data_IF_367948857883
#
_entry.id   IF_367948857883
#
_cell.length_a   1.000
_cell.length_b   1.000
_cell.length_c   1.000
_cell.angle_alpha   90.00
_cell.angle_beta   90.00
_cell.angle_gamma   90.00
#
_symmetry.space_group_name_H-M   'P 1'
#
loop_
_entity.id
_entity.type
_entity.pdbx_description
1 polymer ?
#
# COMPACT_ATOMS: atom_id res chain seq x y z
N UNK A 1 8.92 1.85 21.19
CA UNK A 1 7.91 2.94 20.87
C UNK A 1 6.67 2.69 21.54
N UNK A 2 6.05 3.87 21.62
CA UNK A 2 4.56 3.64 22.45
C UNK A 2 3.74 4.10 21.51
N UNK A 3 2.75 3.00 21.32
CA UNK A 3 1.86 2.34 20.48
C UNK A 3 0.61 3.68 20.33
N UNK A 4 0.35 3.90 21.65
CA UNK A 4 -0.90 4.77 22.59
C UNK A 4 -0.71 6.34 21.97
N UNK A 5 0.66 6.67 21.69
CA UNK A 5 0.68 7.69 21.44
C UNK A 5 0.94 8.15 19.75
N UNK A 6 1.24 7.06 19.28
CA UNK A 6 0.72 7.45 17.76
C UNK A 6 -0.88 7.73 17.38
N UNK A 7 -1.02 8.77 16.66
CA UNK A 7 -2.03 8.76 15.75
C UNK A 7 -2.39 8.14 14.17
N UNK A 8 -1.36 8.17 13.96
CA UNK A 8 -1.36 7.49 12.25
C UNK A 8 -0.78 6.61 12.28
N UNK A 9 -0.73 4.60 12.28
CA UNK A 9 -0.11 3.62 12.00
C UNK A 9 -0.37 3.36 10.79
N UNK A 10 0.29 2.70 9.88
CA UNK A 10 0.53 1.94 9.03
C UNK A 10 1.33 0.90 8.96
N UNK A 11 0.35 -0.30 8.90
CA UNK A 11 0.83 -1.84 8.56
C UNK A 11 1.23 -1.84 7.06
N UNK A 12 2.28 -2.19 6.72
CA UNK A 12 3.11 -2.43 5.19
C UNK A 12 3.49 -3.23 4.82
N UNK A 13 3.63 -4.26 4.14
CA UNK A 13 4.17 -5.26 3.13
C UNK A 13 3.87 -5.28 2.10
N UNK A 14 4.46 -6.32 1.33
CA UNK A 14 3.82 -7.12 0.04
C UNK A 14 2.87 -8.20 -0.03
N UNK A 15 2.10 -8.55 -1.07
CA UNK A 15 0.61 -9.20 -1.30
C UNK A 15 0.67 -9.82 -0.53
N UNK A 16 -0.06 -10.26 0.26
CA UNK A 16 -0.07 -11.89 0.80
C UNK A 16 0.62 -11.63 2.29
N UNK A 17 0.81 -10.48 2.72
CA UNK A 17 1.82 -10.63 4.12
C UNK A 17 1.18 -10.46 5.54
N UNK A 18 0.01 -10.34 5.30
CA UNK A 18 -1.20 -10.31 6.58
C UNK A 18 -1.38 -8.71 6.87
N UNK A 19 -1.15 -7.61 5.88
CA UNK A 19 -1.44 -6.36 6.65
C UNK A 19 -2.95 -5.67 7.19
N UNK A 20 -3.69 -6.36 6.31
CA UNK A 20 -5.31 -5.78 6.73
C UNK A 20 -5.36 -6.75 8.03
N UNK A 21 -5.01 -7.94 8.64
CA UNK A 21 -5.34 -8.73 9.35
C UNK A 21 -4.29 -8.43 10.88
N UNK A 22 -3.03 -7.68 10.57
CA UNK A 22 -2.76 -7.05 11.60
C UNK A 22 -3.72 -5.93 11.37
N UNK A 23 -3.58 -4.75 10.91
CA UNK A 23 -4.28 -3.60 10.71
C UNK A 23 -5.37 -3.58 11.72
N UNK A 24 -6.57 -4.56 11.61
CA UNK A 24 -7.80 -5.06 11.90
C UNK A 24 -7.44 -5.25 13.80
N UNK A 25 -6.08 -6.04 14.35
CA UNK A 25 -5.65 -6.58 15.76
C UNK A 25 -5.28 -5.26 16.16
N UNK A 26 -4.83 -4.49 15.87
CA UNK A 26 -4.23 -2.89 15.88
C UNK A 26 -5.50 -2.15 16.30
N UNK A 27 -6.09 -1.75 15.55
CA UNK A 27 -7.38 -0.77 15.71
C UNK A 27 -8.08 -1.06 16.73
N UNK A 28 -8.86 -2.83 16.83
CA UNK A 28 -9.49 -3.32 17.92
C UNK A 28 -8.61 -2.46 19.49
N UNK A 29 -7.63 -2.64 19.44
CA UNK A 29 -6.84 -3.18 20.51
C UNK A 29 -6.37 -1.45 20.75
N UNK A 30 -6.25 -0.99 20.11
CA UNK A 30 -6.05 0.61 20.51
C UNK A 30 -7.16 1.88 20.13
N UNK A 31 -8.38 1.05 20.01
CA UNK A 31 -10.01 1.53 19.73
C UNK A 31 -9.65 2.58 18.88
N UNK A 32 -8.87 2.70 17.43
CA UNK A 32 -8.82 3.04 16.45
C UNK A 32 -9.48 2.49 15.16
N UNK A 33 -9.60 4.09 14.54
CA UNK A 33 -10.44 3.82 13.07
C UNK A 33 -9.76 3.37 12.04
N UNK A 34 -10.19 2.28 10.52
CA UNK A 34 -9.59 1.86 10.27
C UNK A 34 -9.93 2.38 8.77
N UNK A 35 -8.51 2.64 8.13
CA UNK A 35 -8.41 3.51 6.82
C UNK A 35 -7.55 1.89 5.90
N UNK A 36 -8.70 1.72 5.55
CA UNK A 36 -8.22 -0.09 4.34
C UNK A 36 -7.72 0.83 3.25
N UNK A 37 -7.10 -0.11 2.39
CA UNK A 37 -7.26 0.05 0.89
C UNK A 37 -8.17 -0.76 0.24
N UNK A 38 -9.16 -0.05 -0.68
CA UNK A 38 -10.17 -0.68 -1.68
C UNK A 38 -9.79 -1.26 -3.36
N UNK A 39 -9.20 -2.33 -3.10
CA UNK A 39 -8.56 -2.62 -4.44
C UNK A 39 -9.62 -3.25 -5.24
N UNK A 40 -11.04 -3.77 -5.17
CA UNK A 40 -12.37 -3.68 -5.78
C UNK A 40 -12.94 -2.75 -6.16
N UNK A 41 -12.71 -1.24 -5.86
CA UNK A 41 -12.85 -0.24 -6.29
C UNK A 41 -12.10 0.30 -7.44
N UNK A 42 -10.59 -0.13 -7.91
CA UNK A 42 -10.43 -0.23 -9.40
C UNK A 42 -10.72 -0.83 -10.33
N UNK A 43 -11.40 -0.05 -11.60
CA UNK A 43 -12.32 -0.51 -12.60
C UNK A 43 -11.43 -1.73 -13.34
N UNK A 44 -9.88 -1.22 -12.97
CA UNK A 44 -8.63 -1.52 -14.07
C UNK A 44 -7.88 -2.95 -13.43
N UNK A 45 -7.79 -3.25 -12.16
CA UNK A 45 -7.38 -4.30 -11.37
C UNK A 45 -7.07 -5.37 -11.95
N UNK A 46 -8.29 -5.80 -12.38
CA UNK A 46 -8.69 -6.85 -12.83
C UNK A 46 -8.13 -7.27 -14.29
N UNK A 47 -8.40 -6.95 -14.89
CA UNK A 47 -7.64 -6.58 -17.04
C UNK A 47 -5.84 -6.03 -16.40
N UNK A 48 -5.67 -5.67 -15.55
CA UNK A 48 -3.92 -5.41 -15.30
C UNK A 48 -3.13 -6.42 -15.43
N UNK A 49 -3.68 -7.81 -14.43
CA UNK A 49 -2.84 -9.25 -14.30
C UNK A 49 -3.15 -10.01 -15.78
N UNK A 50 -4.34 -8.94 -16.45
CA UNK A 50 -4.79 -10.05 -18.01
C UNK A 50 -3.44 -9.74 -19.06
N UNK A 51 -3.78 -8.18 -18.85
CA UNK A 51 -2.61 -7.58 -20.05
C UNK A 51 -1.82 -6.63 -19.48
N UNK A 52 -0.86 -6.44 -18.76
CA UNK A 52 -0.05 -5.69 -17.23
C UNK A 52 0.19 -4.82 -18.40
N UNK A 53 0.97 -4.59 -19.52
CA UNK A 53 1.46 -3.43 -20.24
C UNK A 53 0.32 -2.35 -20.39
N UNK A 54 -0.85 -2.98 -21.11
CA UNK A 54 -1.84 -2.09 -21.59
C UNK A 54 -2.60 -1.58 -20.40
N UNK A 55 -3.16 -2.13 -19.21
CA UNK A 55 -3.53 -1.72 -17.95
C UNK A 55 -2.24 -0.97 -17.16
N UNK A 56 -1.28 -1.27 -16.91
CA UNK A 56 -0.45 -0.72 -15.95
C UNK A 56 -0.72 0.85 -15.43
N UNK A 57 -0.51 1.72 -16.05
CA UNK A 57 -0.64 3.26 -15.96
C UNK A 57 -2.46 3.59 -15.45
N UNK A 58 -3.40 2.87 -15.67
CA UNK A 58 -4.80 3.65 -15.32
C UNK A 58 -4.64 2.80 -14.31
N UNK A 59 -4.25 1.61 -14.02
CA UNK A 59 -4.41 0.83 -12.55
C UNK A 59 -3.68 1.99 -11.86
N UNK A 60 -2.03 2.01 -11.81
CA UNK A 60 -1.54 2.69 -10.98
C UNK A 60 -1.94 3.39 -10.64
N UNK A 61 -2.54 4.80 -11.70
CA UNK A 61 -2.91 6.34 -11.45
C UNK A 61 -4.06 5.81 -10.72
N UNK A 62 -4.97 5.44 -10.88
CA UNK A 62 -6.35 5.07 -10.13
C UNK A 62 -6.12 4.79 -8.26
N UNK A 63 -5.01 3.71 -7.97
CA UNK A 63 -4.60 3.92 -6.66
C UNK A 63 -3.84 4.66 -6.14
N UNK A 64 -3.05 5.24 -7.04
CA UNK A 64 -2.40 6.77 -6.19
C UNK A 64 -4.17 7.99 -5.72
N UNK A 65 -4.28 7.70 -7.19
CA UNK A 65 -5.76 8.97 -6.80
C UNK A 65 -7.11 8.70 -5.11
N UNK A 66 -6.90 7.15 -5.40
CA UNK A 66 -7.37 6.96 -4.20
C UNK A 66 -6.93 7.17 -3.02
N UNK A 67 -5.72 6.70 -2.92
CA UNK A 67 -4.89 6.28 -1.52
C UNK A 67 -4.99 8.00 -1.43
N UNK A 68 -4.50 8.86 -2.48
CA UNK A 68 -4.35 10.47 -2.02
C UNK A 68 -5.33 11.21 -1.37
N UNK A 69 -6.44 10.44 -1.34
CA UNK A 69 -7.84 11.00 -1.54
C UNK A 69 -8.47 10.74 -0.35
N UNK A 70 -8.03 9.82 0.47
CA UNK A 70 -8.02 8.85 1.85
C UNK A 70 -7.47 9.88 2.54
N UNK A 71 -5.83 9.85 2.18
CA UNK A 71 -4.87 10.11 2.93
C UNK A 71 -5.16 11.66 3.03
N UNK A 72 -5.60 12.85 2.18
CA UNK A 72 -5.82 14.05 2.37
C UNK A 72 -7.32 14.40 3.03
N UNK A 73 -8.54 13.73 3.35
CA UNK A 73 -9.26 13.43 4.01
C UNK A 73 -8.75 13.40 5.28
N UNK A 74 -7.93 12.27 5.59
CA UNK A 74 -7.13 12.10 7.40
C UNK A 74 -7.07 13.57 7.72
N UNK A 75 -5.36 14.13 7.04
CA UNK A 75 -4.79 15.12 7.08
C UNK A 75 -5.86 16.27 7.47
N UNK A 76 -7.16 16.34 7.13
CA UNK A 76 -8.08 17.33 7.61
C UNK A 76 -8.68 17.19 8.50
N UNK A 77 -8.79 16.06 9.54
CA UNK A 77 -9.27 15.62 10.68
C UNK A 77 -8.84 16.33 12.36
N UNK A 78 -9.04 16.50 12.82
CA UNK A 78 -9.19 17.10 14.08
C UNK A 78 -8.40 16.51 14.75
N UNK A 79 -7.31 16.79 15.86
CA UNK A 79 -6.37 16.36 16.49
C UNK A 79 -6.84 15.40 17.70
N UNK A 80 -8.46 15.86 17.67
CA UNK A 80 -8.90 14.82 19.12
C UNK A 80 -9.73 14.08 18.59
N UNK A 81 -9.88 13.69 17.10
CA UNK A 81 -10.16 12.09 17.13
C UNK A 81 -9.98 10.67 17.46
N UNK A 82 -9.98 9.61 17.32
CA UNK A 82 -9.56 8.55 17.65
C UNK A 82 -8.25 8.01 16.62
N UNK A 83 -7.33 7.64 17.32
CA UNK A 83 -5.94 7.14 15.73
C UNK A 83 -6.63 6.25 14.89
N UNK A 84 -5.94 6.34 13.97
CA UNK A 84 -6.05 5.83 12.70
C UNK A 84 -5.14 4.15 12.28
N UNK A 85 -5.34 3.37 12.25
CA UNK A 85 -4.46 2.29 11.43
C UNK A 85 -4.80 1.86 10.17
N UNK A 86 -4.19 2.39 9.28
CA UNK A 86 -3.82 2.01 7.94
C UNK A 86 -3.17 0.61 7.20
N UNK A 87 -3.63 -0.29 6.18
CA UNK A 87 -3.25 -0.99 5.73
C UNK A 87 -2.19 -0.53 4.42
N UNK A 88 -2.22 0.19 4.39
CA UNK A 88 -1.27 1.21 3.10
C UNK A 88 -0.47 2.28 3.36
N UNK A 89 0.66 2.60 2.72
CA UNK A 89 1.40 3.44 2.82
C UNK A 89 1.66 3.91 1.40
N UNK A 90 1.25 5.24 0.95
CA UNK A 90 1.59 6.14 0.24
C UNK A 90 2.88 6.28 -0.54
N UNK A 91 3.87 5.91 0.05
CA UNK A 91 5.24 6.26 -0.26
C UNK A 91 5.72 4.85 -1.14
N UNK A 92 4.95 3.51 -1.02
CA UNK A 92 5.34 2.63 -1.85
C UNK A 92 4.98 2.70 -3.50
N UNK A 93 4.10 3.90 -3.56
CA UNK A 93 3.09 4.26 -4.92
C UNK A 93 4.54 3.64 -6.00
N UNK A 94 5.04 4.86 -6.02
CA UNK A 94 6.48 4.33 -6.68
C UNK A 94 6.77 3.47 -6.80
N UNK A 95 7.10 2.63 -5.69
CA UNK A 95 7.37 1.43 -6.14
C UNK A 95 6.72 0.32 -7.08
N UNK A 96 5.55 0.30 -7.31
CA UNK A 96 4.92 -0.74 -7.96
C UNK A 96 4.74 0.04 -9.25
N UNK A 97 4.58 1.67 -9.61
CA UNK A 97 4.77 2.17 -10.82
C UNK A 97 6.41 2.12 -11.46
N UNK A 98 7.56 2.37 -10.52
CA UNK A 98 8.74 1.51 -11.15
C UNK A 98 8.98 0.08 -11.84
N UNK A 99 8.25 -0.56 -10.92
CA UNK A 99 7.86 -1.93 -12.10
C UNK A 99 6.89 -2.71 -13.22
N UNK A 100 5.91 -2.00 -12.97
CA UNK A 100 4.88 -1.57 -13.89
C UNK A 100 4.68 -0.79 -15.03
N UNK A 101 5.34 0.68 -15.04
CA UNK A 101 5.66 1.48 -15.98
C UNK A 101 6.62 1.62 -16.79
N UNK A 102 6.36 1.96 -18.17
CA UNK A 102 7.79 2.31 -19.20
C UNK A 102 8.08 3.33 -18.41
N UNK A 103 9.50 3.98 -18.84
CA UNK A 103 9.84 5.37 -18.58
C UNK A 103 9.10 6.65 -18.60
N UNK A 104 8.25 6.76 -19.84
CA UNK A 104 7.48 7.85 -20.26
C UNK A 104 6.67 7.49 -19.33
N UNK A 105 5.60 6.37 -19.08
CA UNK A 105 4.46 6.48 -18.59
C UNK A 105 4.83 6.66 -16.89
N UNK A 106 6.15 6.19 -15.94
CA UNK A 106 6.42 6.76 -15.24
C UNK A 106 6.59 8.29 -14.78
N UNK A 107 7.88 8.83 -16.10
CA UNK A 107 7.68 10.20 -16.01
C UNK A 107 6.61 11.03 -15.65
N UNK A 108 4.79 10.67 -16.38
CA UNK A 108 4.06 11.05 -16.32
C UNK A 108 3.59 10.89 -15.05
N UNK A 109 3.46 9.79 -14.62
CA UNK A 109 2.86 9.12 -13.37
C UNK A 109 3.98 9.86 -11.95
N UNK A 110 5.49 10.41 -11.95
CA UNK A 110 5.96 10.93 -10.96
C UNK A 110 5.32 12.34 -10.69
N UNK A 111 5.27 13.12 -11.73
CA UNK A 111 4.86 14.58 -12.02
C UNK A 111 3.13 14.37 -11.16
N UNK A 112 1.94 13.48 -11.40
CA UNK A 112 1.09 13.62 -10.84
C UNK A 112 1.54 13.51 -9.48
N UNK A 113 2.04 12.29 -9.29
CA UNK A 113 2.63 11.63 -7.61
C UNK A 113 3.08 12.84 -6.48
N UNK A 114 4.13 13.94 -7.04
CA UNK A 114 4.72 14.75 -6.58
C UNK A 114 3.60 15.84 -6.24
N UNK A 115 2.44 15.79 -7.00
CA UNK A 115 1.51 17.00 -6.86
C UNK A 115 0.93 17.02 -5.61
N UNK A 116 0.24 15.23 -5.25
CA UNK A 116 -0.22 14.88 -4.27
C UNK A 116 -0.25 15.00 -3.29
N UNK A 117 1.27 13.78 -3.10
CA UNK A 117 1.75 13.91 -1.94
C UNK A 117 1.86 14.93 -0.95
N UNK A 118 2.21 16.18 -1.24
CA UNK A 118 2.29 17.01 -0.11
C UNK A 118 1.11 17.62 0.89
N UNK A 119 0.21 16.74 0.12
CA UNK A 119 -1.32 17.31 0.43
C UNK A 119 -1.73 15.95 1.75
N UNK A 120 -0.93 14.84 1.41
CA UNK A 120 -1.39 14.00 2.18
C UNK A 120 -0.75 13.12 3.74
N UNK A 121 -1.39 12.38 4.91
CA UNK A 121 -1.33 12.59 5.80
C UNK A 121 0.38 11.94 5.94
N UNK A 122 1.29 12.26 7.09
CA UNK A 122 2.29 11.06 7.34
C UNK A 122 2.36 10.20 8.44
N UNK A 123 2.71 8.96 8.47
CA UNK A 123 2.10 8.19 9.33
C UNK A 123 3.46 8.48 10.61
N UNK A 124 3.08 8.59 12.41
CA UNK A 124 3.65 8.57 13.31
C UNK A 124 4.37 7.13 13.65
N UNK A 125 4.29 6.29 12.95
CA UNK A 125 5.05 4.39 12.81
C UNK A 125 4.15 3.88 11.68
N UNK A 126 5.46 3.35 10.86
CA UNK A 126 5.03 2.47 9.93
C UNK A 126 5.73 0.99 10.19
N UNK A 127 4.55 -0.44 10.50
CA UNK A 127 5.33 -1.61 10.95
C UNK A 127 5.54 -2.39 9.38
N UNK A 128 6.47 -2.78 8.91
CA UNK A 128 6.82 -3.29 7.58
C UNK A 128 7.05 -5.30 7.97
N UNK A 129 5.48 -5.60 7.46
CA UNK A 129 5.87 -6.90 7.17
C UNK A 129 6.15 -7.51 6.37
N UNK A 130 7.43 -8.79 6.54
CA UNK A 130 7.98 -9.71 5.25
C UNK A 130 7.73 -10.99 5.79
N UNK A 131 7.39 -11.73 4.73
CA UNK A 131 7.36 -12.97 4.56
C UNK A 131 8.26 -13.48 3.34
N UNK A 132 8.65 -15.06 3.71
CA UNK A 132 9.30 -15.84 2.20
C UNK A 132 8.34 -15.70 1.26
N UNK A 133 8.69 -15.77 -0.18
CA UNK A 133 8.22 -15.40 -1.50
C UNK A 133 6.87 -16.79 -1.42
N UNK A 134 7.19 -17.98 -0.59
CA UNK A 134 6.79 -19.52 -0.84
C UNK A 134 5.52 -19.03 0.07
N UNK A 135 5.64 -18.24 1.36
CA UNK A 135 4.21 -18.21 2.03
C UNK A 135 3.34 -17.30 1.60
N UNK A 136 3.76 -15.94 0.62
CA UNK A 136 3.10 -14.86 -0.16
C UNK A 136 2.40 -15.28 -0.86
N UNK A 137 2.74 -16.37 -1.78
CA UNK A 137 2.53 -17.10 -2.86
C UNK A 137 1.16 -18.17 -2.01
N UNK A 138 2.04 -18.99 -1.18
CA UNK A 138 0.88 -20.29 -0.74
C UNK A 138 -0.76 -18.81 0.19
N UNK A 139 -0.17 -17.75 0.31
CA UNK A 139 -1.08 -17.12 0.98
C UNK A 139 -2.35 -16.39 0.41
N UNK A 140 -1.84 -16.09 -1.11
CA UNK A 140 -2.49 -15.07 -1.85
C UNK A 140 -3.59 -16.51 -2.68
N UNK A 141 -2.58 -17.94 -2.79
CA UNK A 141 -3.38 -18.55 -3.46
C UNK A 141 -4.45 -19.02 -2.66
N UNK A 142 -4.62 -19.46 -1.23
CA UNK A 142 -4.96 -19.78 0.09
C UNK A 142 -6.62 -18.73 0.00
N UNK A 143 -6.31 -17.47 -0.08
CA UNK A 143 -7.62 -16.49 0.03
C UNK A 143 -8.41 -16.91 -0.99
N UNK A 144 -8.26 -16.79 -2.43
CA UNK A 144 -8.62 -17.47 -3.24
C UNK A 144 -9.82 -16.26 -4.20
N UNK A 145 -9.01 -14.73 -3.70
CA UNK A 145 -9.26 -13.56 -4.34
C UNK A 145 -9.77 -14.04 -6.02
N UNK A 146 -10.08 -13.54 -6.65
CA UNK A 146 -10.41 -14.22 -8.32
C UNK A 146 -9.36 -13.12 -8.82
N UNK A 147 -9.10 -12.02 -9.12
CA UNK A 147 -8.26 -11.45 -10.11
C UNK A 147 -6.72 -11.59 -9.47
N UNK A 148 -6.59 -11.92 -7.38
CA UNK A 148 -5.08 -12.38 -7.45
C UNK A 148 -4.53 -13.74 -7.53
N UNK A 149 -5.36 -14.81 -8.12
CA UNK A 149 -5.86 -15.80 -8.68
C UNK A 149 -4.63 -15.94 -10.19
N UNK A 150 -4.43 -14.45 -10.68
CA UNK A 150 -3.88 -14.17 -11.70
C UNK A 150 -2.50 -13.83 -11.47
N UNK A 151 -2.37 -13.34 -10.50
CA UNK A 151 -1.07 -12.61 -10.12
C UNK A 151 0.11 -13.80 -10.39
N UNK A 152 1.34 -13.56 -11.67
CA UNK A 152 2.59 -14.48 -11.32
C UNK A 152 3.08 -14.75 -10.20
N UNK A 153 3.70 -15.90 -9.92
CA UNK A 153 4.48 -16.24 -8.70
C UNK A 153 5.60 -14.91 -9.12
N UNK A 154 6.66 -14.91 -9.80
CA UNK A 154 7.54 -14.29 -10.67
C UNK A 154 7.41 -12.71 -10.10
N UNK A 155 5.90 -12.31 -10.23
CA UNK A 155 5.69 -11.32 -9.61
C UNK A 155 5.81 -10.71 -8.44
N UNK A 156 4.98 -11.43 -7.66
CA UNK A 156 5.28 -11.57 -6.30
C UNK A 156 6.49 -11.56 -5.82
N UNK A 157 7.43 -11.98 -6.22
CA UNK A 157 9.01 -12.05 -5.97
C UNK A 157 9.33 -10.74 -6.60
N UNK A 158 9.37 -9.86 -7.64
CA UNK A 158 9.43 -9.43 -7.72
C UNK A 158 9.43 -7.87 -6.80
N UNK A 159 7.75 -7.99 -6.30
CA UNK A 159 7.57 -7.30 -5.48
C UNK A 159 7.80 -7.46 -4.00
N UNK A 160 7.86 -8.55 -3.70
CA UNK A 160 8.69 -8.65 -1.71
C UNK A 160 10.08 -7.92 -2.15
N UNK A 161 11.15 -8.43 -3.36
CA UNK A 161 12.53 -7.50 -2.95
C UNK A 161 12.48 -6.24 -3.56
N UNK A 162 11.42 -5.57 -4.16
CA UNK A 162 11.28 -4.18 -3.99
C UNK A 162 10.95 -3.55 -2.56
N UNK A 163 10.16 -4.57 -2.07
CA UNK A 163 9.74 -3.83 -0.61
C UNK A 163 10.85 -4.00 0.37
N UNK A 164 11.88 -4.81 0.26
CA UNK A 164 12.54 -4.96 0.93
C UNK A 164 14.45 -3.52 1.12
N UNK A 165 14.60 -3.67 -0.92
CA UNK A 165 15.09 -2.90 -0.70
C UNK A 165 14.46 -1.12 -0.01
N UNK A 166 13.31 -0.50 -0.71
CA UNK A 166 12.42 0.21 -0.14
C UNK A 166 12.21 0.58 1.63
N UNK A 167 12.30 -0.20 2.27
CA UNK A 167 12.25 0.05 3.47
C UNK A 167 13.61 0.02 4.38
N UNK A 168 15.09 -0.56 3.68
CA UNK A 168 16.08 -0.53 3.80
C UNK A 168 17.00 0.49 3.93
N UNK A 169 15.66 1.90 2.59
CA UNK A 169 15.81 3.42 2.40
C UNK A 169 15.25 3.75 3.04
N UNK A 170 14.42 3.62 3.43
CA UNK A 170 12.61 4.77 4.53
C UNK A 170 13.27 5.13 5.15
N UNK A 171 13.06 6.32 5.74
CA UNK A 171 13.43 7.07 6.51
C UNK A 171 12.09 8.12 6.80
N UNK A 172 11.30 8.11 6.03
CA UNK A 172 10.27 9.14 5.76
C UNK A 172 9.09 9.23 7.13
N UNK A 173 9.40 8.00 8.19
CA UNK A 173 8.50 7.85 9.52
C UNK A 173 9.26 6.64 10.35
N UNK A 174 9.56 6.44 11.50
CA UNK A 174 10.05 5.18 12.52
C UNK A 174 9.13 4.11 11.85
N UNK A 175 10.31 3.21 11.63
CA UNK A 175 9.57 1.84 11.51
C UNK A 175 9.93 0.49 12.01
N UNK A 176 9.13 -0.02 12.26
CA UNK A 176 9.59 -1.72 12.86
C UNK A 176 9.43 -2.98 12.17
#
# INVERSE_FOLDING_TARGET
VDLERCRYIVVEGPIGAGKTSLARQLAEHLDAEMLLEQPEDNPFLSRFYDDMPRFALPTQLTFLFQRADQLRELAQIDMFRQPTVSDFLLDKDPLFARINLTDDEYALYEKVYKHLKPQTAVPDLVIYLQAPVDTLVARVRMRGIPFEQAIPDEYLARIADAYSRFFYQYDEAPTL
#
